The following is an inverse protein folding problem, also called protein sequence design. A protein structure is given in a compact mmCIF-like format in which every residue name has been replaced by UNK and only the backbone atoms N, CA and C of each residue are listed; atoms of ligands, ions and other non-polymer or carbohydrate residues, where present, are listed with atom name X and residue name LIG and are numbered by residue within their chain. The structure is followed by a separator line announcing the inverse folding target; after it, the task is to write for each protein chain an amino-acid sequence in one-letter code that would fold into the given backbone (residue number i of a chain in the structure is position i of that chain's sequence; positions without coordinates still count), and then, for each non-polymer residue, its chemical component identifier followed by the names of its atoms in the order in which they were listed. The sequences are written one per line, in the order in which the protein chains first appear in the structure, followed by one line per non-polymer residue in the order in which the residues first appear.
data_IF_145351620270
#
_entry.id   IF_145351620270
#
_cell.length_a   1.000
_cell.length_b   1.000
_cell.length_c   1.000
_cell.angle_alpha   90.00
_cell.angle_beta   90.00
_cell.angle_gamma   90.00
#
_symmetry.space_group_name_H-M   'P 1'
#
loop_
_entity.id
_entity.type
_entity.pdbx_description
1 polymer ?
#
# COMPACT_ATOMS: atom_id res chain seq x y z
N UNK A 1 -31.53 -12.29 48.71
CA UNK A 1 -31.05 -11.31 47.89
C UNK A 1 -29.63 -12.04 47.35
N UNK A 2 -29.41 -12.78 46.70
CA UNK A 2 -28.27 -13.48 46.17
C UNK A 2 -26.94 -12.71 45.44
N UNK A 3 -25.92 -12.67 46.13
CA UNK A 3 -24.90 -11.69 45.84
C UNK A 3 -24.45 -12.13 44.84
N UNK A 4 -24.00 -11.29 43.93
CA UNK A 4 -23.67 -11.83 42.14
C UNK A 4 -22.12 -12.48 42.26
N UNK A 5 -21.66 -12.68 42.02
CA UNK A 5 -20.15 -13.65 42.05
C UNK A 5 -19.17 -12.18 41.23
N UNK A 6 -18.29 -11.60 42.28
CA UNK A 6 -17.52 -10.74 41.99
C UNK A 6 -15.99 -11.37 40.86
N UNK A 7 -15.89 -10.41 39.05
CA UNK A 7 -14.90 -11.67 39.24
C UNK A 7 -13.59 -10.96 39.45
N UNK A 8 -12.60 -11.96 39.51
CA UNK A 8 -11.12 -11.85 39.77
C UNK A 8 -10.68 -10.51 39.14
N UNK A 9 -9.74 -9.90 39.74
CA UNK A 9 -9.37 -9.11 38.88
C UNK A 9 -8.18 -9.39 37.99
N UNK A 10 -7.87 -10.72 38.68
CA UNK A 10 -6.80 -11.26 37.74
C UNK A 10 -7.60 -11.89 36.39
N UNK A 11 -8.33 -12.51 36.31
CA UNK A 11 -9.26 -12.61 35.47
C UNK A 11 -9.71 -11.15 34.31
N UNK A 12 -9.62 -10.25 34.42
CA UNK A 12 -10.27 -9.26 34.12
C UNK A 12 -8.89 -8.50 33.24
N UNK A 13 -7.62 -8.54 34.03
CA UNK A 13 -6.52 -8.26 33.58
C UNK A 13 -6.01 -9.35 32.36
N UNK A 14 -6.32 -10.35 32.35
CA UNK A 14 -5.88 -11.05 31.29
C UNK A 14 -7.22 -10.89 29.92
N UNK A 15 -8.10 -10.99 30.35
CA UNK A 15 -9.24 -10.28 29.20
C UNK A 15 -8.78 -9.13 28.71
N UNK A 16 -8.74 -8.28 29.69
CA UNK A 16 -8.04 -6.38 28.83
C UNK A 16 -6.62 -6.98 28.24
N UNK A 17 -5.71 -7.78 28.29
CA UNK A 17 -4.42 -7.95 27.63
C UNK A 17 -4.71 -8.48 26.34
N UNK A 18 -5.68 -9.31 25.92
CA UNK A 18 -5.59 -10.49 24.61
C UNK A 18 -6.81 -9.60 23.80
N UNK A 19 -7.48 -8.63 24.51
CA UNK A 19 -8.34 -7.19 23.58
C UNK A 19 -7.41 -6.24 22.72
N UNK A 20 -6.21 -6.14 23.91
CA UNK A 20 -5.12 -4.94 23.11
C UNK A 20 -4.08 -5.34 21.84
N UNK A 21 -4.44 -7.11 21.86
CA UNK A 21 -2.99 -7.82 21.00
C UNK A 21 -3.45 -8.19 19.52
N UNK A 22 -5.07 -8.08 19.37
CA UNK A 22 -5.82 -8.38 18.50
C UNK A 22 -5.68 -6.92 17.60
N UNK A 23 -5.49 -5.85 17.50
CA UNK A 23 -5.38 -4.87 16.75
C UNK A 23 -4.42 -4.85 15.83
N UNK A 24 -4.27 -5.49 14.74
CA UNK A 24 -3.45 -5.73 13.66
C UNK A 24 -4.57 -4.76 12.58
N UNK A 25 -3.84 -3.32 12.18
CA UNK A 25 -4.19 -3.16 11.09
C UNK A 25 -3.67 -3.06 9.90
N UNK A 26 -4.20 -3.81 8.89
CA UNK A 26 -3.77 -4.00 7.21
C UNK A 26 -3.05 -2.44 7.01
N UNK A 27 -1.83 -2.61 6.51
CA UNK A 27 -0.91 -1.81 5.94
C UNK A 27 -1.16 -1.06 4.82
N UNK A 28 -1.32 -0.15 4.35
CA UNK A 28 -2.09 0.12 3.36
C UNK A 28 -0.78 -0.08 2.27
N UNK A 29 -1.58 -0.16 0.70
CA UNK A 29 -0.63 -0.35 -0.20
C UNK A 29 -0.66 0.76 -1.63
N UNK A 30 0.42 0.86 -2.23
CA UNK A 30 0.60 1.73 -3.40
C UNK A 30 0.45 0.20 -4.45
N UNK A 31 -0.23 0.85 -5.86
CA UNK A 31 -0.15 0.22 -6.80
C UNK A 31 0.67 1.22 -7.90
N UNK A 32 1.39 0.47 -8.81
CA UNK A 32 2.12 0.59 -9.64
C UNK A 32 1.66 0.03 -11.31
N UNK A 33 1.10 0.95 -12.39
CA UNK A 33 0.70 0.46 -13.33
C UNK A 33 1.51 -0.19 -14.59
N UNK A 34 1.16 -0.78 -15.30
CA UNK A 34 2.25 -1.36 -16.47
C UNK A 34 2.69 -0.66 -17.21
N UNK A 35 2.97 -1.23 -18.59
CA UNK A 35 3.22 -0.39 -19.57
C UNK A 35 2.01 -0.16 -20.27
N UNK A 36 1.96 0.85 -21.29
CA UNK A 36 0.37 1.52 -21.56
C UNK A 36 -0.73 1.74 -20.57
N UNK A 37 -0.51 1.71 -19.86
CA UNK A 37 -1.45 2.02 -18.52
C UNK A 37 -1.59 3.49 -17.95
N UNK A 38 -2.44 3.53 -16.91
CA UNK A 38 -2.31 4.79 -16.23
C UNK A 38 -3.19 4.37 -14.98
N UNK A 39 -3.53 5.35 -14.00
CA UNK A 39 -3.92 5.29 -12.86
C UNK A 39 -5.56 5.38 -13.14
N UNK A 40 -5.73 6.09 -13.75
CA UNK A 40 -7.29 6.45 -14.43
C UNK A 40 -7.60 5.34 -15.60
N UNK A 41 -7.00 4.42 -15.47
CA UNK A 41 -7.19 2.99 -16.40
C UNK A 41 -8.52 2.35 -16.02
N UNK A 42 -9.54 1.71 -16.48
CA UNK A 42 -10.43 0.86 -15.78
C UNK A 42 -9.93 -0.46 -15.32
N UNK A 43 -8.78 -0.86 -15.60
CA UNK A 43 -8.54 -1.77 -15.24
C UNK A 43 -7.70 -2.07 -13.93
N UNK A 44 -6.35 -1.02 -13.33
CA UNK A 44 -5.78 -0.72 -12.59
C UNK A 44 -6.91 0.29 -12.04
N UNK A 45 -7.84 0.74 -11.92
CA UNK A 45 -8.83 1.30 -10.87
C UNK A 45 -9.63 0.18 -10.21
N UNK A 46 -9.98 -1.40 -11.05
CA UNK A 46 -10.94 -2.19 -10.67
C UNK A 46 -9.98 -3.52 -9.65
N UNK A 47 -8.86 -3.41 -10.46
CA UNK A 47 -7.86 -3.84 -9.12
C UNK A 47 -7.26 -3.13 -8.26
N UNK A 48 -7.13 -1.97 -7.99
CA UNK A 48 -6.98 -1.33 -6.61
C UNK A 48 -8.38 -1.50 -5.56
N UNK A 49 -9.75 -1.45 -6.50
CA UNK A 49 -10.89 -1.26 -5.63
C UNK A 49 -10.78 -3.19 -5.13
N UNK A 50 -10.75 -3.93 -6.36
CA UNK A 50 -11.15 -5.16 -5.44
C UNK A 50 -9.98 -5.86 -4.13
N UNK A 51 -8.52 -5.12 -4.68
CA UNK A 51 -7.48 -5.52 -4.09
C UNK A 51 -8.05 -4.72 -2.38
N UNK A 52 -8.05 -3.90 -2.61
CA UNK A 52 -8.57 -2.96 -1.06
C UNK A 52 -9.91 -3.65 -0.53
N UNK A 53 -10.85 -4.24 -1.24
CA UNK A 53 -12.11 -4.83 -0.38
C UNK A 53 -11.65 -5.78 -0.22
N UNK A 54 -10.86 -6.95 -0.52
CA UNK A 54 -10.12 -8.21 0.01
C UNK A 54 -9.37 -7.97 1.15
N UNK A 55 -8.19 -7.32 1.06
CA UNK A 55 -7.33 -6.75 1.91
C UNK A 55 -7.60 -5.95 3.23
N UNK A 56 -8.58 -5.26 3.10
CA UNK A 56 -9.47 -4.89 4.21
C UNK A 56 -8.57 -3.25 4.30
N UNK A 57 -7.08 -2.97 3.30
CA UNK A 57 -6.51 -2.26 3.34
C UNK A 57 -6.99 -0.58 2.74
N UNK A 58 -6.26 0.09 2.66
CA UNK A 58 -6.43 1.40 1.64
C UNK A 58 -5.32 1.03 0.35
N UNK A 59 -5.61 1.26 -0.54
CA UNK A 59 -5.23 1.42 -1.80
C UNK A 59 -4.80 2.09 -2.74
N UNK A 60 -3.25 2.93 -2.91
CA UNK A 60 -3.59 3.95 -3.65
C UNK A 60 -2.99 3.67 -4.92
N UNK A 61 -3.22 3.89 -6.27
CA UNK A 61 -2.67 4.07 -7.45
C UNK A 61 -1.11 5.24 -7.78
N UNK A 62 -0.40 5.01 -8.38
CA UNK A 62 0.77 6.22 -8.28
C UNK A 62 1.15 6.12 -9.95
N UNK A 63 0.55 7.24 -10.22
CA UNK A 63 0.61 7.76 -12.04
C UNK A 63 2.63 7.71 -12.31
N UNK A 64 2.99 7.10 -12.60
CA UNK A 64 4.62 7.38 -13.60
C UNK A 64 4.44 8.51 -14.89
N UNK A 65 5.10 9.57 -15.15
CA UNK A 65 4.90 10.25 -16.03
C UNK A 65 3.41 10.97 -16.73
N UNK A 66 3.59 11.27 -17.84
CA UNK A 66 2.13 11.39 -18.47
C UNK A 66 1.15 10.38 -18.65
N UNK A 67 0.90 8.93 -17.84
CA UNK A 67 0.43 8.09 -18.66
C UNK A 67 1.12 7.28 -19.71
N UNK A 68 -0.50 6.67 -20.53
CA UNK A 68 0.11 5.31 -21.44
C UNK A 68 1.05 6.25 -22.31
N UNK A 69 0.83 7.52 -22.38
CA UNK A 69 2.62 8.04 -23.78
C UNK A 69 3.57 7.79 -22.91
N UNK A 70 3.91 8.28 -22.06
CA UNK A 70 5.23 8.25 -21.05
C UNK A 70 5.35 6.69 -20.67
N UNK A 71 4.51 5.73 -19.90
CA UNK A 71 4.35 4.15 -20.35
C UNK A 71 4.98 3.42 -21.75
N UNK A 72 4.74 3.39 -22.66
CA UNK A 72 5.38 3.27 -24.05
C UNK A 72 6.52 3.71 -24.37
N UNK A 73 6.66 5.29 -24.34
CA UNK A 73 8.01 5.74 -24.77
C UNK A 73 8.92 6.41 -24.13
N UNK A 74 8.81 6.07 -22.37
CA UNK A 74 10.02 6.23 -21.99
C UNK A 74 10.63 5.12 -21.54
N UNK A 75 12.34 4.90 -21.56
CA UNK A 75 12.99 3.88 -21.76
C UNK A 75 12.56 3.34 -20.16
N UNK A 76 12.49 2.26 -19.78
CA UNK A 76 12.05 1.40 -18.59
C UNK A 76 13.56 1.86 -17.55
N UNK A 77 14.83 1.73 -17.84
CA UNK A 77 16.24 2.91 -16.85
C UNK A 77 15.49 3.93 -16.58
N UNK A 78 15.01 4.72 -17.55
CA UNK A 78 14.12 5.93 -17.06
C UNK A 78 12.93 5.90 -16.59
N UNK A 79 12.06 4.97 -16.22
CA UNK A 79 10.93 4.92 -15.94
C UNK A 79 11.08 4.46 -14.13
N UNK A 80 12.62 3.56 -14.02
CA UNK A 80 13.40 3.43 -12.35
C UNK A 80 14.02 4.45 -11.91
N UNK A 81 14.69 4.67 -12.86
CA UNK A 81 15.45 5.64 -12.77
C UNK A 81 14.18 7.12 -12.34
N UNK A 82 13.07 7.58 -12.83
CA UNK A 82 12.08 8.37 -12.44
C UNK A 82 11.36 7.40 -11.01
N UNK A 83 11.03 6.37 -11.15
CA UNK A 83 10.76 5.97 -9.64
C UNK A 83 11.80 6.07 -8.77
N UNK A 84 13.59 6.06 -8.75
CA UNK A 84 14.37 6.38 -8.04
C UNK A 84 14.63 7.75 -8.02
N UNK A 85 14.82 8.61 -8.31
CA UNK A 85 14.99 10.11 -8.06
C UNK A 85 13.92 10.66 -8.13
N UNK A 86 12.40 10.54 -9.07
CA UNK A 86 11.14 10.51 -8.33
C UNK A 86 11.12 9.46 -7.32
N UNK A 87 12.31 8.71 -6.86
CA UNK A 87 11.79 8.13 -5.44
C UNK A 87 11.99 9.47 -4.12
N UNK A 88 12.61 10.74 -4.70
CA UNK A 88 12.53 11.70 -3.81
C UNK A 88 10.82 12.55 -4.21
N UNK A 89 9.65 12.35 -5.29
CA UNK A 89 8.54 12.93 -5.85
C UNK A 89 7.42 12.11 -5.05
N UNK A 90 7.93 10.70 -5.34
CA UNK A 90 7.15 9.34 -4.65
C UNK A 90 7.05 9.90 -3.08
N UNK A 91 8.64 9.78 -2.86
CA UNK A 91 8.66 9.83 -1.46
C UNK A 91 7.86 11.33 -1.01
N UNK A 92 7.75 12.56 -1.98
CA UNK A 92 6.70 13.89 -1.83
C UNK A 92 5.61 13.40 -1.89
N UNK A 93 4.76 12.32 -3.01
CA UNK A 93 3.85 12.39 -2.96
C UNK A 93 3.34 11.77 -1.37
N UNK A 94 4.14 10.27 -1.61
CA UNK A 94 3.50 9.52 -0.75
C UNK A 94 4.28 9.88 1.06
N UNK A 95 4.87 11.17 1.19
CA UNK A 95 5.23 11.65 2.05
C UNK A 95 4.42 12.89 2.96
N UNK A 96 3.23 13.45 1.23
CA UNK A 96 2.16 14.35 1.88
C UNK A 96 1.02 13.40 2.10
N UNK A 97 0.88 11.68 2.06
CA UNK A 97 -0.04 11.05 2.41
C UNK A 97 0.23 10.58 3.47
N UNK A 98 -0.04 11.39 4.66
CA UNK A 98 -0.34 11.26 6.48
C UNK A 98 -0.44 9.44 6.33
N UNK A 99 -1.14 9.30 5.79
CA UNK A 99 -1.68 7.82 5.76
C UNK A 99 -0.57 6.62 5.45
N UNK A 100 0.14 7.03 4.53
CA UNK A 100 1.39 6.06 4.35
C UNK A 100 2.68 6.11 5.10
N UNK A 101 2.30 7.34 6.32
CA UNK A 101 3.57 7.63 6.85
C UNK A 101 4.25 6.68 7.98
N UNK A 102 3.13 5.16 8.27
CA UNK A 102 3.27 4.34 9.14
C UNK A 102 3.75 3.19 8.90
N UNK A 103 4.02 3.18 7.37
CA UNK A 103 4.43 2.32 6.30
C UNK A 103 3.28 1.82 5.16
N UNK A 104 3.61 1.11 3.92
CA UNK A 104 3.30 0.60 2.89
C UNK A 104 3.64 -0.69 2.51
N UNK A 105 2.23 -1.35 1.78
CA UNK A 105 3.15 -2.52 0.99
C UNK A 105 3.14 -1.63 -0.55
N UNK A 106 4.41 -2.59 -0.58
CA UNK A 106 4.18 -2.15 -2.54
C UNK A 106 3.69 -3.20 -3.86
N UNK A 107 2.78 -2.95 -4.95
CA UNK A 107 2.39 -3.77 -5.73
C UNK A 107 2.38 -3.60 -7.02
N UNK A 108 3.38 -4.29 -7.53
CA UNK A 108 3.83 -3.75 -9.22
C UNK A 108 2.91 -5.14 -9.70
N UNK A 109 1.68 -4.25 -11.07
CA UNK A 109 1.29 -4.50 -11.73
C UNK A 109 2.23 -4.59 -13.47
N UNK A 110 2.53 -6.39 -13.74
CA UNK A 110 3.32 -6.42 -14.98
C UNK A 110 4.75 -5.90 -15.26
N UNK A 111 5.41 -5.14 -15.94
CA UNK A 111 6.58 -4.56 -16.08
C UNK A 111 7.04 -3.69 -14.68
N UNK A 112 6.01 -3.52 -13.81
CA UNK A 112 6.05 -2.54 -12.75
C UNK A 112 6.55 -3.27 -11.58
N UNK A 113 6.58 -4.30 -11.43
CA UNK A 113 7.13 -5.56 -10.91
C UNK A 113 9.03 -5.50 -11.29
N UNK A 114 9.69 -5.22 -11.74
CA UNK A 114 10.95 -4.94 -12.58
C UNK A 114 11.47 -4.53 -11.50
N UNK A 115 12.48 -5.21 -10.71
CA UNK A 115 13.94 -5.04 -9.67
C UNK A 115 14.54 -5.11 -11.21
N UNK A 116 15.59 -4.12 -10.93
CA UNK A 116 16.76 -3.91 -11.77
C UNK A 116 17.48 -4.38 -10.58
N UNK A 117 18.15 -5.37 -10.44
CA UNK A 117 18.90 -6.30 -10.11
C UNK A 117 20.44 -5.34 -10.56
N UNK A 118 20.51 -4.06 -9.54
CA UNK A 118 21.99 -3.81 -9.85
C UNK A 118 23.37 -4.59 -9.62
N UNK A 119 23.52 -5.45 -9.95
CA UNK A 119 24.50 -6.42 -9.73
C UNK A 119 26.15 -5.48 -9.76
N UNK A 120 27.10 -6.15 -9.41
CA UNK A 120 27.17 -5.51 -7.93
C UNK A 120 28.08 -4.18 -7.35
#
# INVERSE_FOLDING_TARGET
MEAKPIPNPFFIIILALTFTVTSTYSLPFVVFHGIADKCSGTEVTRFTELLSNWSGAEGYCIEIGNGVWDSWFMPLTKQVLAVFLVGALFNVQVKNMSELSEGYNIVGLSQAYWKEKSVP
#
